data_IF_903896260778
#
_entry.id   IF_903896260778
#
_cell.length_a   1.000
_cell.length_b   1.000
_cell.length_c   1.000
_cell.angle_alpha   90.00
_cell.angle_beta   90.00
_cell.angle_gamma   90.00
#
_symmetry.space_group_name_H-M   'P 1'
#
loop_
_entity.id
_entity.type
_entity.pdbx_description
1 polymer ?
#
# COMPACT_ATOMS: atom_id res chain seq x y z
N UNK A 1 -93.21 39.13 -30.08
CA UNK A 1 -91.86 38.90 -30.12
C UNK A 1 -91.32 38.97 -28.65
N UNK A 2 -90.24 38.11 -28.62
CA UNK A 2 -89.43 37.51 -27.51
C UNK A 2 -88.72 38.04 -26.59
N UNK A 3 -89.09 37.64 -25.09
CA UNK A 3 -88.21 37.42 -23.90
C UNK A 3 -87.05 36.50 -24.00
N UNK A 4 -85.95 36.94 -23.75
CA UNK A 4 -84.56 35.96 -23.58
C UNK A 4 -84.22 36.29 -22.38
N UNK A 5 -83.93 34.75 -21.56
CA UNK A 5 -83.57 34.59 -20.37
C UNK A 5 -81.75 34.38 -20.78
N UNK A 6 -80.64 34.67 -19.98
CA UNK A 6 -79.54 34.17 -19.54
C UNK A 6 -78.42 34.83 -19.05
N UNK A 7 -78.39 34.82 -17.44
CA UNK A 7 -77.50 33.68 -16.94
C UNK A 7 -76.03 34.04 -17.27
N UNK A 8 -75.42 34.39 -16.01
CA UNK A 8 -74.26 34.75 -15.59
C UNK A 8 -73.13 34.27 -15.78
N UNK A 9 -71.94 34.73 -16.07
CA UNK A 9 -70.64 34.02 -16.37
C UNK A 9 -69.82 34.31 -15.21
N UNK A 10 -69.48 33.56 -14.20
CA UNK A 10 -68.19 33.54 -13.48
C UNK A 10 -66.71 34.05 -14.13
N UNK A 11 -65.74 35.00 -13.54
CA UNK A 11 -65.17 35.27 -14.35
C UNK A 11 -63.97 34.35 -13.49
N UNK A 12 -63.16 33.03 -13.99
CA UNK A 12 -62.22 32.40 -13.86
C UNK A 12 -60.87 33.30 -13.81
N UNK A 13 -60.11 33.39 -12.40
CA UNK A 13 -58.68 33.41 -12.86
C UNK A 13 -57.74 32.88 -13.48
N UNK A 14 -57.20 33.04 -14.78
CA UNK A 14 -56.74 32.42 -15.90
C UNK A 14 -54.93 32.39 -14.87
N UNK A 15 -54.60 31.70 -13.85
CA UNK A 15 -53.12 32.00 -13.82
C UNK A 15 -52.12 31.39 -14.68
N UNK A 16 -51.65 32.40 -15.34
CA UNK A 16 -50.15 32.07 -16.09
C UNK A 16 -49.43 31.93 -14.95
N UNK A 17 -48.56 30.68 -14.83
CA UNK A 17 -47.57 30.61 -13.89
C UNK A 17 -46.37 30.31 -14.75
N UNK A 18 -45.40 31.24 -14.68
CA UNK A 18 -44.21 31.26 -15.24
C UNK A 18 -43.17 30.30 -14.63
N UNK A 19 -42.64 29.24 -15.48
CA UNK A 19 -41.87 28.38 -14.79
C UNK A 19 -40.58 29.13 -13.96
N UNK A 20 -40.46 28.96 -12.97
CA UNK A 20 -39.10 29.59 -12.10
C UNK A 20 -37.95 28.66 -12.56
N UNK A 21 -37.30 28.96 -13.64
CA UNK A 21 -36.03 28.24 -13.94
C UNK A 21 -34.48 29.00 -12.99
N UNK A 22 -34.88 29.83 -11.96
CA UNK A 22 -33.65 30.33 -11.42
C UNK A 22 -33.46 29.39 -10.09
N UNK A 23 -34.39 28.86 -9.14
CA UNK A 23 -34.41 27.30 -8.43
C UNK A 23 -33.78 26.53 -8.99
N UNK A 24 -34.16 25.72 -10.61
CA UNK A 24 -33.56 25.00 -11.01
C UNK A 24 -32.07 24.92 -11.34
N UNK A 25 -31.20 26.31 -12.11
CA UNK A 25 -30.12 26.71 -12.13
C UNK A 25 -28.93 26.52 -10.59
N UNK A 26 -29.48 27.12 -9.75
CA UNK A 26 -29.04 27.28 -8.73
C UNK A 26 -28.81 25.94 -7.71
N UNK A 27 -29.34 25.36 -7.72
CA UNK A 27 -29.48 23.89 -7.40
C UNK A 27 -28.52 22.62 -8.07
N UNK A 28 -29.28 22.70 -9.35
CA UNK A 28 -27.62 22.29 -10.49
C UNK A 28 -26.34 22.79 -10.10
N UNK A 29 -26.18 23.96 -9.85
CA UNK A 29 -24.48 24.54 -9.51
C UNK A 29 -23.90 24.26 -8.20
N UNK A 30 -25.03 24.08 -7.34
CA UNK A 30 -24.77 23.28 -5.80
C UNK A 30 -24.06 22.00 -5.97
N UNK A 31 -25.10 21.55 -6.60
CA UNK A 31 -24.74 19.79 -6.86
C UNK A 31 -23.72 19.68 -7.60
N UNK A 32 -23.05 20.39 -8.44
CA UNK A 32 -22.00 20.57 -9.11
C UNK A 32 -20.70 20.69 -8.57
N UNK A 33 -20.81 21.84 -7.75
CA UNK A 33 -19.50 22.42 -6.91
C UNK A 33 -19.43 21.07 -5.47
N UNK A 34 -20.26 20.64 -5.36
CA UNK A 34 -20.56 19.78 -3.86
C UNK A 34 -19.73 18.42 -4.68
N UNK A 35 -19.95 18.51 -6.19
CA UNK A 35 -19.29 17.03 -6.60
C UNK A 35 -18.00 17.26 -6.87
N UNK A 36 -17.38 18.35 -7.11
CA UNK A 36 -16.33 18.72 -7.80
C UNK A 36 -15.23 18.81 -6.61
N UNK A 37 -15.74 19.26 -5.16
CA UNK A 37 -15.32 19.30 -3.92
C UNK A 37 -14.91 17.70 -3.31
N UNK A 38 -15.61 16.79 -3.99
CA UNK A 38 -15.69 15.67 -3.39
C UNK A 38 -14.36 14.75 -3.97
N UNK A 39 -14.61 15.59 -5.03
CA UNK A 39 -12.78 14.37 -5.79
C UNK A 39 -11.50 14.64 -5.65
N UNK A 40 -11.80 16.14 -4.60
CA UNK A 40 -9.68 16.33 -4.41
C UNK A 40 -9.47 15.87 -3.39
N UNK A 41 -10.53 15.10 -1.88
CA UNK A 41 -10.18 14.38 -0.87
C UNK A 41 -9.68 13.18 -1.49
N UNK A 42 -9.02 12.99 -1.84
CA UNK A 42 -8.13 11.17 -2.12
C UNK A 42 -7.55 11.75 -1.43
N UNK A 43 -7.03 11.40 -0.17
CA UNK A 43 -5.97 11.39 1.37
C UNK A 43 -5.46 10.28 0.33
N UNK A 44 -3.77 10.23 -0.58
CA UNK A 44 -3.20 9.16 -0.31
C UNK A 44 -2.24 8.68 0.66
N UNK A 45 -2.60 8.06 1.31
CA UNK A 45 -2.26 6.71 2.42
C UNK A 45 -0.84 6.71 2.06
N UNK A 46 0.10 6.89 2.40
CA UNK A 46 1.72 6.81 2.42
C UNK A 46 1.24 4.70 2.59
N UNK A 47 2.57 4.56 2.06
CA UNK A 47 2.53 3.10 1.92
C UNK A 47 3.14 2.80 3.14
N UNK A 48 2.37 2.01 3.88
CA UNK A 48 2.66 1.26 5.21
C UNK A 48 3.67 0.00 4.82
N UNK A 49 5.21 -0.04 5.48
CA UNK A 49 6.43 -0.24 5.35
C UNK A 49 6.21 -1.63 6.76
N UNK A 50 6.24 -2.86 6.44
CA UNK A 50 6.43 -4.19 7.26
C UNK A 50 7.41 -4.43 7.33
N UNK A 51 7.84 -4.92 8.75
CA UNK A 51 9.33 -5.41 9.35
C UNK A 51 8.72 -7.53 8.97
N UNK A 52 9.55 -8.02 8.31
CA UNK A 52 9.87 -9.36 8.30
C UNK A 52 11.16 -9.84 9.02
N UNK A 53 10.73 -10.64 10.00
CA UNK A 53 11.85 -11.51 10.77
C UNK A 53 12.36 -12.47 9.57
N UNK A 54 13.51 -12.83 9.67
CA UNK A 54 13.96 -14.50 9.28
C UNK A 54 14.84 -14.88 10.06
N UNK A 55 14.52 -16.11 10.81
CA UNK A 55 15.55 -17.22 11.01
C UNK A 55 16.22 -18.28 9.73
N UNK A 56 17.47 -18.47 10.29
CA UNK A 56 18.10 -19.03 9.21
C UNK A 56 17.38 -20.46 9.74
N UNK A 57 17.19 -20.91 8.04
CA UNK A 57 16.76 -22.26 8.55
C UNK A 57 17.99 -23.31 8.49
N UNK A 58 19.01 -23.31 7.50
CA UNK A 58 20.36 -24.11 7.85
C UNK A 58 21.25 -23.35 7.82
N UNK A 59 22.39 -24.15 7.99
CA UNK A 59 24.04 -23.37 8.22
C UNK A 59 24.75 -24.60 7.82
N UNK A 60 25.73 -24.30 7.30
CA UNK A 60 26.89 -24.83 6.39
C UNK A 60 27.84 -24.44 6.49
N UNK A 61 29.10 -25.16 6.33
CA UNK A 61 30.95 -24.46 5.46
C UNK A 61 31.31 -25.69 5.20
N UNK A 62 31.76 -25.21 3.87
CA UNK A 62 32.90 -25.99 2.95
C UNK A 62 34.19 -25.71 2.73
N UNK A 63 35.57 -26.74 3.18
CA UNK A 63 36.47 -26.50 3.26
C UNK A 63 37.36 -26.66 1.83
N UNK A 64 38.41 -26.73 1.82
CA UNK A 64 39.47 -27.10 0.77
C UNK A 64 40.19 -28.23 1.07
N UNK A 65 40.11 -28.91 2.52
CA UNK A 65 40.82 -30.06 2.63
C UNK A 65 39.79 -30.99 2.86
N UNK A 66 38.76 -31.07 2.78
CA UNK A 66 37.76 -31.72 2.45
C UNK A 66 36.72 -31.07 1.58
N UNK A 67 36.81 -31.09 -0.01
CA UNK A 67 35.67 -30.23 -0.52
C UNK A 67 34.74 -31.01 -0.76
N UNK A 68 34.02 -32.48 -0.66
CA UNK A 68 32.96 -32.77 -0.68
C UNK A 68 31.92 -33.29 0.64
N UNK A 69 32.27 -32.33 1.66
CA UNK A 69 32.41 -32.76 2.80
C UNK A 69 31.47 -31.69 3.41
N UNK A 70 30.00 -31.75 3.44
CA UNK A 70 29.27 -30.55 3.73
C UNK A 70 29.01 -30.59 5.79
N UNK A 71 29.35 -29.25 6.29
CA UNK A 71 29.81 -29.21 7.94
C UNK A 71 28.16 -28.73 8.49
N UNK A 72 27.26 -29.36 7.77
CA UNK A 72 25.77 -28.63 8.26
C UNK A 72 25.71 -28.43 9.82
N UNK A 73 25.00 -27.69 10.15
CA UNK A 73 24.82 -27.88 11.95
C UNK A 73 25.95 -27.25 12.45
N UNK A 74 27.03 -26.95 12.19
CA UNK A 74 28.28 -26.29 13.07
C UNK A 74 28.69 -25.12 12.93
N UNK A 75 29.24 -24.14 13.70
CA UNK A 75 29.55 -22.93 13.84
C UNK A 75 30.03 -22.25 12.46
N UNK A 76 29.35 -21.14 11.75
CA UNK A 76 29.89 -20.73 10.38
C UNK A 76 31.06 -20.51 10.74
N UNK A 77 32.26 -20.74 9.63
CA UNK A 77 33.43 -20.71 9.65
C UNK A 77 33.97 -19.82 8.52
N UNK A 78 34.92 -18.97 8.21
CA UNK A 78 35.37 -17.98 7.30
C UNK A 78 36.66 -17.82 7.87
N UNK A 79 37.92 -18.38 6.58
CA UNK A 79 39.10 -18.46 6.56
C UNK A 79 39.69 -18.14 5.32
N UNK A 80 40.70 -18.18 5.03
CA UNK A 80 40.81 -18.15 3.30
C UNK A 80 40.79 -19.67 2.71
N UNK A 81 40.63 -20.79 3.42
CA UNK A 81 40.03 -21.93 2.67
C UNK A 81 38.82 -22.12 3.09
N UNK A 82 37.98 -21.97 3.60
CA UNK A 82 36.43 -22.01 4.23
C UNK A 82 35.22 -21.26 3.87
N UNK A 83 34.36 -21.36 3.49
CA UNK A 83 33.24 -20.52 2.83
C UNK A 83 31.87 -21.27 3.83
N UNK A 84 31.44 -20.03 4.39
CA UNK A 84 30.11 -20.57 4.90
C UNK A 84 28.86 -20.20 4.19
N UNK A 85 27.99 -20.73 4.43
CA UNK A 85 26.49 -20.36 3.51
C UNK A 85 24.99 -20.26 5.01
N UNK A 86 24.65 -20.07 4.48
CA UNK A 86 23.25 -19.28 5.22
C UNK A 86 22.13 -19.41 4.41
N UNK A 87 21.08 -20.29 4.78
CA UNK A 87 19.57 -20.33 3.77
C UNK A 87 18.39 -19.60 4.73
N UNK A 88 17.57 -18.99 4.25
CA UNK A 88 16.66 -18.49 4.86
C UNK A 88 15.09 -18.87 3.59
N UNK A 89 14.26 -18.96 4.14
CA UNK A 89 13.21 -19.03 3.62
C UNK A 89 12.33 -17.67 2.95
N UNK A 90 12.15 -17.01 1.98
CA UNK A 90 11.61 -15.90 1.84
C UNK A 90 10.53 -16.33 1.13
N UNK A 91 9.42 -17.06 1.53
CA UNK A 91 8.13 -17.51 0.58
C UNK A 91 7.33 -17.20 2.10
N UNK A 92 7.87 -15.98 2.96
CA UNK A 92 7.08 -15.68 4.20
C UNK A 92 7.05 -13.87 3.62
N UNK A 93 7.71 -13.20 2.25
CA UNK A 93 7.77 -11.88 2.11
C UNK A 93 6.72 -12.48 1.04
N UNK A 94 5.56 -11.13 0.73
CA UNK A 94 4.47 -10.88 0.27
C UNK A 94 5.15 -11.19 -1.25
N UNK A 95 4.32 -11.47 -2.06
CA UNK A 95 4.81 -11.73 -4.03
C UNK A 95 4.64 -10.02 -4.31
N UNK A 96 5.64 -9.98 -4.68
CA UNK A 96 5.64 -8.56 -5.36
C UNK A 96 5.77 -7.06 -4.35
N UNK A 97 6.33 -7.35 -3.16
CA UNK A 97 6.37 -6.59 -2.05
C UNK A 97 8.07 -6.07 -2.78
N UNK A 98 7.90 -4.62 -2.35
CA UNK A 98 9.54 -3.38 -2.81
C UNK A 98 10.01 -3.81 -1.22
N UNK A 99 11.30 -4.75 -1.66
CA UNK A 99 12.66 -4.02 -0.53
C UNK A 99 12.81 -2.77 -0.38
N UNK A 100 12.43 -2.47 0.86
CA UNK A 100 13.38 -0.74 0.95
C UNK A 100 14.38 -0.77 2.06
N UNK A 101 14.99 -2.16 2.72
CA UNK A 101 15.55 -2.32 3.66
C UNK A 101 16.09 -3.68 3.81
N UNK A 102 17.39 -4.24 4.01
CA UNK A 102 17.35 -5.44 4.56
C UNK A 102 18.78 -5.41 5.55
N UNK A 103 18.67 -6.34 6.95
CA UNK A 103 19.84 -6.48 7.61
C UNK A 103 20.03 -7.85 7.68
N UNK A 104 21.25 -7.93 7.74
CA UNK A 104 22.03 -9.46 8.20
C UNK A 104 22.47 -9.10 9.55
N UNK A 105 21.87 -10.13 10.52
CA UNK A 105 23.10 -10.00 11.96
C UNK A 105 23.47 -11.69 11.77
N UNK A 106 24.89 -11.03 12.37
CA UNK A 106 25.71 -12.23 12.61
C UNK A 106 26.37 -12.03 13.81
N UNK A 107 26.86 -13.26 14.61
CA UNK A 107 27.18 -13.20 16.10
C UNK A 107 28.39 -13.87 15.73
N UNK A 108 29.83 -13.13 15.91
CA UNK A 108 30.65 -13.48 16.12
C UNK A 108 31.27 -14.17 17.33
N UNK A 109 31.79 -15.89 17.39
CA UNK A 109 31.73 -16.52 18.62
C UNK A 109 33.11 -16.42 18.64
N UNK A 110 34.29 -16.74 17.99
CA UNK A 110 35.48 -16.44 17.97
C UNK A 110 36.08 -16.34 16.58
N UNK A 111 37.33 -15.54 16.72
CA UNK A 111 38.29 -14.82 16.06
C UNK A 111 39.73 -15.44 16.12
N UNK A 112 40.03 -16.77 15.42
CA UNK A 112 41.59 -16.90 15.19
C UNK A 112 42.36 -15.98 14.22
N UNK A 113 43.98 -15.95 14.84
CA UNK A 113 43.78 -14.85 13.99
C UNK A 113 44.56 -13.76 14.24
N UNK A 114 45.22 -13.07 14.04
CA UNK A 114 45.73 -11.61 14.11
C UNK A 114 44.71 -10.46 13.27
N UNK A 115 43.65 -9.65 14.59
CA UNK A 115 42.41 -9.59 14.13
C UNK A 115 42.97 -8.59 13.18
N UNK A 116 42.06 -8.25 11.83
CA UNK A 116 42.09 -6.76 11.03
C UNK A 116 41.27 -5.58 11.96
N UNK A 117 42.44 -4.75 11.75
CA UNK A 117 42.50 -3.81 12.54
C UNK A 117 41.38 -2.57 12.67
N UNK A 118 40.35 -3.23 11.16
CA UNK A 118 39.63 -2.42 10.62
C UNK A 118 37.86 -2.38 10.68
N UNK A 119 37.30 -2.92 12.29
CA UNK A 119 35.98 -3.19 11.98
C UNK A 119 34.94 -2.49 12.86
N UNK A 120 35.76 -0.66 12.78
CA UNK A 120 34.81 0.12 13.58
C UNK A 120 33.60 0.86 12.28
#
# INVERSE_FOLDING_TARGET
MKQNQNAGCKTGSHTDVKPDYSARIIGALTLLIALLLAMVSQAHAAPVAVTVTLDAQQDAYVNDDDPAQNHDGQQLQVAATKRSFVSFDLSVIPAGATIVEAKLHLNVVDVAGDMPQNLS
#
